data_IF_250340790399
#
_entry.id   IF_250340790399
#
_cell.length_a   1.000
_cell.length_b   1.000
_cell.length_c   1.000
_cell.angle_alpha   90.00
_cell.angle_beta   90.00
_cell.angle_gamma   90.00
#
_symmetry.space_group_name_H-M   'P 1'
#
loop_
_entity.id
_entity.type
_entity.pdbx_description
1 polymer ?
#
# COMPACT_ATOMS: atom_id res chain seq x y z
N UNK A 1 20.42 -11.63 17.52
CA UNK A 1 19.95 -11.87 16.87
C UNK A 1 18.53 -11.18 16.60
N UNK A 2 18.57 -10.84 15.24
CA UNK A 2 17.25 -10.12 14.70
C UNK A 2 16.11 -11.05 15.36
N UNK A 3 15.09 -10.69 15.80
CA UNK A 3 13.97 -11.54 16.26
C UNK A 3 13.29 -12.09 14.86
N UNK A 4 13.24 -11.49 13.71
CA UNK A 4 12.70 -11.76 12.45
C UNK A 4 13.67 -12.81 12.00
N UNK A 5 14.71 -13.11 11.98
CA UNK A 5 15.66 -14.30 11.52
C UNK A 5 14.83 -15.35 12.03
N UNK A 6 14.91 -15.59 13.24
CA UNK A 6 13.94 -16.49 14.09
C UNK A 6 12.24 -16.86 13.49
N UNK A 7 11.46 -15.95 13.51
CA UNK A 7 10.43 -16.08 12.63
C UNK A 7 10.17 -16.60 11.26
N UNK A 8 11.15 -16.37 10.63
CA UNK A 8 11.56 -16.37 9.12
C UNK A 8 11.46 -17.96 9.02
N UNK A 9 12.22 -18.79 9.72
CA UNK A 9 12.60 -20.46 9.41
C UNK A 9 10.77 -21.05 9.97
N UNK A 10 10.01 -20.15 10.10
CA UNK A 10 8.76 -20.48 10.89
C UNK A 10 8.11 -20.46 9.91
N UNK A 11 8.14 -19.34 8.94
CA UNK A 11 6.83 -19.18 8.44
C UNK A 11 6.89 -20.59 6.89
N UNK A 12 5.28 -20.02 6.85
CA UNK A 12 5.36 -21.37 5.33
C UNK A 12 5.73 -20.92 4.21
N UNK A 13 6.34 -22.12 3.35
CA UNK A 13 7.33 -22.01 2.13
C UNK A 13 6.52 -20.88 1.31
N UNK A 14 5.47 -21.09 0.98
CA UNK A 14 4.48 -19.98 0.15
C UNK A 14 4.79 -18.48 0.69
N UNK A 15 4.76 -18.31 2.02
CA UNK A 15 4.50 -16.59 2.70
C UNK A 15 5.84 -16.66 2.50
N UNK A 16 7.17 -17.16 2.65
CA UNK A 16 8.86 -16.84 2.22
C UNK A 16 8.90 -16.10 1.27
N UNK A 17 8.27 -17.05 0.05
CA UNK A 17 8.59 -17.26 -1.14
C UNK A 17 7.46 -15.40 -1.69
N UNK A 18 6.41 -15.64 -1.49
CA UNK A 18 5.40 -14.16 -0.92
C UNK A 18 6.60 -13.33 -1.03
N UNK A 19 6.80 -13.19 0.07
CA UNK A 19 7.57 -12.01 1.03
C UNK A 19 8.97 -11.62 -0.29
N UNK A 20 10.11 -12.70 -0.34
CA UNK A 20 11.05 -12.79 -1.23
C UNK A 20 10.41 -12.09 -2.50
N UNK A 21 9.20 -12.24 -2.99
CA UNK A 21 8.72 -11.53 -4.69
C UNK A 21 8.92 -10.64 -4.33
N UNK A 22 7.96 -9.81 -3.34
CA UNK A 22 7.92 -8.47 -2.87
C UNK A 22 6.83 -8.33 -1.60
N UNK A 23 7.59 -6.85 -1.04
CA UNK A 23 6.32 -6.69 0.09
C UNK A 23 5.33 -5.42 -0.23
N UNK A 24 5.09 -5.36 -1.12
CA UNK A 24 4.06 -4.55 -1.90
C UNK A 24 2.93 -4.77 -2.57
N UNK A 25 2.05 -3.88 -2.75
CA UNK A 25 0.84 -4.23 -3.51
C UNK A 25 -0.33 -4.33 -2.43
N UNK A 26 -1.53 -3.84 -2.32
CA UNK A 26 -2.67 -4.31 -1.34
C UNK A 26 -3.40 -5.93 -1.89
N UNK A 27 -3.44 -6.33 -3.01
CA UNK A 27 -3.70 -7.88 -3.28
C UNK A 27 -2.62 -8.78 -2.73
N UNK A 28 -1.55 -8.49 -2.84
CA UNK A 28 -0.94 -9.62 -2.66
C UNK A 28 -0.13 -9.75 -1.11
N UNK A 29 -0.37 -8.52 -0.20
CA UNK A 29 0.03 -8.18 1.14
C UNK A 29 -1.77 -9.13 2.09
N UNK A 30 -2.65 -9.31 1.24
CA UNK A 30 -3.71 -9.41 1.57
C UNK A 30 -3.94 -11.11 1.39
N UNK A 31 -3.30 -11.82 0.18
CA UNK A 31 -3.10 -12.82 0.09
C UNK A 31 -1.73 -13.63 1.00
N UNK A 32 -0.91 -13.04 1.66
CA UNK A 32 -0.06 -13.64 2.36
C UNK A 32 -0.72 -13.33 3.60
N UNK A 33 -1.47 -12.48 3.77
CA UNK A 33 -2.09 -12.33 4.92
C UNK A 33 -2.84 -12.94 5.81
N UNK A 34 -3.83 -13.48 4.42
CA UNK A 34 -4.90 -14.67 4.22
C UNK A 34 -4.49 -16.10 4.98
N UNK A 35 -3.10 -16.31 4.19
CA UNK A 35 -2.50 -17.67 4.44
C UNK A 35 -2.37 -17.64 5.77
N UNK A 36 -1.39 -16.64 6.27
CA UNK A 36 -1.35 -16.71 7.72
C UNK A 36 -2.34 -16.90 8.65
N UNK A 37 -3.16 -16.21 8.45
CA UNK A 37 -4.64 -15.96 9.51
C UNK A 37 -5.21 -17.52 9.48
N UNK A 38 -5.37 -18.42 8.39
CA UNK A 38 -6.21 -19.41 8.21
C UNK A 38 -4.83 -20.56 8.96
N UNK A 39 -3.51 -20.95 8.43
CA UNK A 39 -2.74 -21.54 9.06
C UNK A 39 -2.51 -21.16 10.59
N UNK A 40 -3.15 -20.05 11.11
CA UNK A 40 -2.36 -19.85 12.47
C UNK A 40 -3.70 -20.69 13.08
N UNK A 41 -4.99 -21.05 12.63
CA UNK A 41 -5.93 -21.81 13.52
C UNK A 41 -5.29 -23.28 13.25
N UNK A 42 -4.37 -23.71 12.33
CA UNK A 42 -3.54 -25.19 12.55
C UNK A 42 -3.17 -25.41 13.23
N UNK A 43 -2.00 -24.69 13.85
CA UNK A 43 -0.87 -24.31 14.96
C UNK A 43 -0.73 -24.12 16.69
N UNK A 44 -0.49 -24.18 16.91
CA UNK A 44 -0.52 -24.28 18.37
C UNK A 44 0.32 -23.31 19.07
N UNK A 45 0.42 -22.81 20.44
CA UNK A 45 1.54 -22.40 21.09
C UNK A 45 2.30 -20.87 20.62
N UNK A 46 4.02 -21.08 20.13
CA UNK A 46 4.65 -19.94 19.92
C UNK A 46 3.77 -19.44 18.17
N UNK A 47 4.19 -20.76 17.31
CA UNK A 47 4.05 -20.64 16.03
C UNK A 47 2.91 -19.93 15.75
N UNK A 48 1.75 -20.22 16.24
CA UNK A 48 0.06 -19.24 15.87
C UNK A 48 0.38 -18.10 16.42
N UNK A 49 0.94 -17.50 17.41
CA UNK A 49 0.95 -16.23 17.59
C UNK A 49 2.05 -15.61 16.92
N UNK A 50 2.70 -16.49 16.30
CA UNK A 50 4.07 -15.93 15.08
C UNK A 50 2.82 -15.32 13.90
N UNK A 51 1.97 -16.21 13.56
CA UNK A 51 1.29 -16.57 12.06
C UNK A 51 0.13 -15.33 12.24
N UNK A 52 -0.65 -15.29 13.29
CA UNK A 52 -1.17 -14.02 14.14
C UNK A 52 -0.78 -12.51 14.03
N UNK A 53 0.58 -12.72 14.54
CA UNK A 53 0.97 -11.57 14.48
C UNK A 53 1.42 -10.91 12.83
N UNK A 54 2.09 -11.69 12.16
CA UNK A 54 3.06 -11.41 11.12
C UNK A 54 1.47 -10.74 9.99
N UNK A 55 0.57 -11.79 10.08
CA UNK A 55 -1.05 -11.87 9.64
C UNK A 55 -1.60 -10.54 9.84
N UNK A 56 -1.57 -10.15 11.03
CA UNK A 56 -1.98 -8.83 11.26
C UNK A 56 -1.31 -7.54 10.70
N UNK A 57 0.01 -7.45 11.07
CA UNK A 57 1.13 -6.70 9.91
C UNK A 57 0.57 -6.35 8.63
N UNK A 58 0.63 -7.87 7.89
CA UNK A 58 0.85 -7.67 6.23
C UNK A 58 -0.99 -7.43 6.19
N UNK A 59 -1.83 -7.33 6.77
CA UNK A 59 -3.36 -7.16 6.53
C UNK A 59 -3.49 -5.04 6.84
N UNK A 60 -2.56 -4.75 8.05
CA UNK A 60 -2.33 -3.72 8.03
C UNK A 60 -1.85 -2.96 7.01
N UNK A 61 -0.70 -3.36 6.78
CA UNK A 61 -0.36 -2.51 5.56
C UNK A 61 -0.66 -2.69 4.23
N UNK A 62 -1.67 -3.84 3.99
CA UNK A 62 -2.45 -3.64 2.82
C UNK A 62 -3.52 -2.76 3.07
N UNK A 63 -4.14 -2.27 4.35
CA UNK A 63 -4.90 -1.22 4.22
C UNK A 63 -4.18 0.12 4.09
N UNK A 64 -3.67 -0.14 4.46
CA UNK A 64 -2.58 1.38 4.43
C UNK A 64 -2.26 1.78 3.24
N UNK A 65 -2.52 1.15 2.31
CA UNK A 65 -2.41 0.71 0.37
C UNK A 65 -3.54 1.35 -0.36
N UNK A 66 -4.42 1.45 0.36
CA UNK A 66 -5.98 1.57 0.50
C UNK A 66 -7.19 2.06 1.54
N UNK A 67 -6.69 3.36 2.13
CA UNK A 67 -6.66 3.50 3.71
C UNK A 67 -8.39 3.54 3.50
N UNK A 68 -8.86 3.71 2.24
CA UNK A 68 -10.70 3.61 2.40
C UNK A 68 -11.31 2.51 2.21
N UNK A 69 -10.54 1.33 2.21
CA UNK A 69 -11.08 0.11 2.36
C UNK A 69 -11.66 -0.03 3.35
N UNK A 70 -13.44 -0.01 3.07
CA UNK A 70 -13.77 -0.24 4.79
C UNK A 70 -14.21 -2.18 5.07
N UNK A 71 -14.23 -2.86 4.10
CA UNK A 71 -14.09 -4.17 4.40
C UNK A 71 -13.03 -4.75 5.39
N UNK A 72 -10.96 -4.32 4.57
CA UNK A 72 -10.14 -4.63 5.38
C UNK A 72 -10.46 -4.18 6.54
N UNK A 73 -10.74 -2.78 7.06
CA UNK A 73 -10.72 -2.12 7.70
C UNK A 73 -12.23 -2.50 8.74
N UNK A 74 -12.96 -3.15 8.04
CA UNK A 74 -13.84 -3.91 9.52
C UNK A 74 -13.42 -5.26 9.81
N UNK A 75 -12.65 -5.98 8.76
CA UNK A 75 -11.89 -7.33 8.87
C UNK A 75 -10.53 -7.15 10.25
N UNK A 76 -10.04 -6.23 10.18
CA UNK A 76 -9.26 -5.60 11.13
C UNK A 76 -9.41 -5.22 12.63
N UNK A 77 -10.70 -4.83 12.57
CA UNK A 77 -11.42 -4.75 13.81
C UNK A 77 -12.09 -6.03 14.38
N UNK A 78 -12.32 -6.58 13.51
CA UNK A 78 -13.20 -8.15 13.86
C UNK A 78 -12.22 -9.07 14.61
N UNK A 79 -10.52 -8.91 13.89
CA UNK A 79 -9.37 -9.72 14.63
C UNK A 79 -9.06 -9.27 15.76
N UNK A 80 -9.09 -7.88 16.04
CA UNK A 80 -8.14 -7.17 16.86
C UNK A 80 -9.62 -7.47 18.00
N UNK A 81 -11.02 -7.50 18.06
CA UNK A 81 -11.77 -8.21 19.24
C UNK A 81 -10.86 -9.63 19.69
N UNK A 82 -10.46 -10.17 19.02
CA UNK A 82 -9.59 -11.58 19.64
C UNK A 82 -8.56 -11.47 19.74
N UNK A 83 -7.57 -10.80 19.39
CA UNK A 83 -6.16 -10.66 19.31
C UNK A 83 -5.82 -8.94 19.60
N UNK A 84 -6.14 -8.22 20.30
CA UNK A 84 -5.62 -6.81 20.59
C UNK A 84 -4.67 -5.99 20.47
N UNK A 85 -4.10 -5.57 19.32
CA UNK A 85 -2.96 -5.22 18.71
C UNK A 85 -2.61 -3.90 18.23
N UNK A 86 -3.66 -3.54 17.80
CA UNK A 86 -3.85 -2.03 16.81
C UNK A 86 -4.61 -1.22 18.26
N UNK A 87 -3.40 -0.04 17.81
CA UNK A 87 -3.26 1.12 18.53
C UNK A 87 -4.85 2.09 18.71
N UNK A 88 -5.23 2.54 19.88
CA UNK A 88 -6.23 3.27 19.66
C UNK A 88 -6.65 4.31 18.89
N UNK A 89 -5.74 4.87 18.50
CA UNK A 89 -5.60 5.57 17.27
C UNK A 89 -6.09 5.35 16.16
N UNK A 90 -5.19 4.06 15.65
CA UNK A 90 -5.38 3.36 14.75
C UNK A 90 -6.73 2.96 14.55
N UNK A 91 -7.34 2.20 15.58
CA UNK A 91 -9.06 1.73 16.09
C UNK A 91 -10.13 2.59 15.83
N UNK A 92 -9.72 4.28 15.57
CA UNK A 92 -10.55 4.85 15.34
C UNK A 92 -10.84 5.42 14.39
N UNK A 93 -9.86 5.76 13.51
CA UNK A 93 -9.87 5.57 12.15
C UNK A 93 -10.42 4.06 11.36
N UNK A 94 -10.25 3.08 11.60
CA UNK A 94 -10.54 2.22 10.89
C UNK A 94 -12.01 1.83 11.26
N UNK A 95 -12.54 2.07 12.43
CA UNK A 95 -14.31 2.04 12.78
C UNK A 95 -14.94 3.48 12.25
N UNK A 96 -14.30 4.76 11.64
CA UNK A 96 -14.90 5.47 11.14
C UNK A 96 -14.76 5.03 9.58
N UNK A 97 -13.93 4.55 8.93
CA UNK A 97 -13.61 3.84 8.00
C UNK A 97 -15.11 2.87 7.49
N UNK A 98 -14.85 1.90 8.12
CA UNK A 98 -15.63 0.58 8.26
C UNK A 98 -17.46 1.57 8.24
N UNK A 99 -17.47 2.29 8.99
CA UNK A 99 -19.04 2.74 9.58
C UNK A 99 -19.35 3.52 8.29
N UNK A 100 -18.63 4.26 7.40
CA UNK A 100 -18.89 5.18 6.53
C UNK A 100 -18.32 4.20 4.93
N UNK A 101 -17.95 3.64 4.91
CA UNK A 101 -17.42 2.57 3.72
C UNK A 101 -19.25 1.39 3.74
N UNK A 102 -20.13 2.15 2.53
CA UNK A 102 -21.19 1.06 1.94
C UNK A 102 -21.22 0.94 0.57
N UNK A 103 -20.76 -0.06 0.88
CA UNK A 103 -20.85 -0.69 -0.72
C UNK A 103 -22.13 -0.68 -1.05
N UNK A 104 -23.00 0.08 -2.38
CA UNK A 104 -24.20 -0.72 -2.74
C UNK A 104 -24.34 -1.46 -2.97
N UNK A 105 -25.86 -2.36 -3.29
CA UNK A 105 -26.23 -4.15 -3.48
C UNK A 105 -26.37 -4.16 -4.80
N UNK A 106 -26.28 -3.24 -5.59
CA UNK A 106 -26.28 -3.54 -6.98
C UNK A 106 -25.64 -2.35 -7.35
N UNK A 107 -24.28 -2.91 -8.03
CA UNK A 107 -23.15 -2.71 -9.05
C UNK A 107 -23.00 -3.02 -10.38
N UNK A 108 -24.00 -3.70 -10.90
CA UNK A 108 -23.96 -4.22 -12.28
C UNK A 108 -24.10 -2.76 -13.30
N UNK A 109 -24.52 -1.55 -13.17
CA UNK A 109 -24.28 -0.44 -13.63
C UNK A 109 -23.12 -0.42 -14.14
N UNK A 110 -21.99 -0.01 -12.73
CA UNK A 110 -20.66 0.30 -12.25
C UNK A 110 -20.02 -0.70 -13.20
N UNK A 111 -20.29 -2.21 -12.45
CA UNK A 111 -18.91 -2.84 -13.62
C UNK A 111 -19.39 -3.56 -14.87
N UNK A 112 -20.41 -2.92 -15.36
CA UNK A 112 -20.23 -2.95 -17.08
C UNK A 112 -19.49 -1.74 -17.50
N UNK A 113 -19.81 -0.55 -16.52
CA UNK A 113 -19.20 0.12 -16.96
C UNK A 113 -17.90 0.25 -16.97
N UNK A 114 -16.58 -0.10 -16.15
CA UNK A 114 -15.39 -0.65 -16.02
C UNK A 114 -15.19 -2.00 -16.68
N UNK A 115 -16.03 -2.63 -17.24
CA UNK A 115 -16.09 -3.37 -18.11
C UNK A 115 -15.58 -2.92 -19.66
N UNK A 116 -16.58 -1.97 -19.86
CA UNK A 116 -16.31 -1.21 -21.47
C UNK A 116 -14.93 -0.43 -21.06
N UNK A 117 -14.37 -0.01 -20.33
CA UNK A 117 -13.25 0.82 -19.80
C UNK A 117 -13.41 2.15 -20.16
N UNK A 118 -14.94 2.62 -20.34
CA UNK A 118 -15.24 4.42 -20.82
C UNK A 118 -14.93 5.30 -19.45
N UNK A 119 -13.83 5.67 -19.01
CA UNK A 119 -13.31 5.87 -18.05
C UNK A 119 -14.10 7.45 -18.11
N UNK A 120 -14.24 8.36 -18.70
CA UNK A 120 -15.19 9.60 -18.62
C UNK A 120 -16.92 9.06 -18.38
N UNK A 121 -17.41 8.07 -18.87
CA UNK A 121 -18.60 7.47 -18.26
C UNK A 121 -18.67 7.16 -16.56
N UNK A 122 -17.45 6.13 -16.50
CA UNK A 122 -17.12 6.01 -15.15
C UNK A 122 -16.91 7.35 -14.09
N UNK A 123 -16.03 8.25 -14.68
CA UNK A 123 -16.19 9.56 -13.51
C UNK A 123 -17.22 10.15 -14.05
N UNK A 124 -18.05 10.58 -15.34
CA UNK A 124 -19.55 11.03 -14.51
C UNK A 124 -20.32 10.68 -13.75
N UNK A 125 -20.17 9.25 -13.80
CA UNK A 125 -20.99 8.50 -12.89
C UNK A 125 -20.95 8.53 -11.05
N UNK A 126 -19.52 8.52 -11.02
CA UNK A 126 -18.95 8.85 -9.79
C UNK A 126 -19.33 9.95 -8.81
N UNK A 127 -19.36 11.14 -10.44
CA UNK A 127 -19.29 12.01 -9.79
C UNK A 127 -20.88 12.39 -9.47
N UNK A 128 -21.79 11.93 -9.78
CA UNK A 128 -23.22 11.54 -9.65
C UNK A 128 -23.73 10.86 -8.64
N UNK A 129 -22.52 9.77 -7.93
CA UNK A 129 -23.08 9.15 -6.34
C UNK A 129 -22.36 9.96 -5.52
N UNK A 130 -21.04 11.12 -5.63
CA UNK A 130 -20.68 11.89 -4.95
C UNK A 130 -22.44 12.73 -4.47
N UNK A 131 -23.00 13.01 -5.28
CA UNK A 131 -24.04 13.97 -5.33
C UNK A 131 -25.07 13.07 -4.44
N UNK A 132 -25.65 11.73 -4.61
CA UNK A 132 -26.60 11.57 -3.72
C UNK A 132 -26.33 10.45 -2.71
N UNK A 133 -25.19 10.25 -2.29
CA UNK A 133 -24.61 9.69 -1.17
C UNK A 133 -22.87 10.34 -0.67
N UNK A 134 -22.96 11.45 -0.51
CA UNK A 134 -21.60 12.73 -0.08
C UNK A 134 -20.99 11.70 0.45
N UNK A 135 -21.36 11.29 1.85
CA UNK A 135 -20.33 10.70 2.47
C UNK A 135 -19.74 9.12 2.83
N UNK A 136 -20.33 8.42 1.52
CA UNK A 136 -19.73 7.10 1.35
C UNK A 136 -18.61 7.00 1.00
N UNK A 137 -18.10 6.60 1.99
CA UNK A 137 -16.36 6.19 1.44
C UNK A 137 -15.95 4.95 0.40
N UNK A 138 -17.08 3.94 -0.08
CA UNK A 138 -16.95 3.01 -1.32
C UNK A 138 -17.00 4.09 -3.06
N UNK A 139 -17.41 5.06 -2.51
CA UNK A 139 -16.98 5.99 -3.96
C UNK A 139 -16.04 7.21 -4.07
N UNK A 140 -15.40 7.22 -2.90
CA UNK A 140 -14.86 8.01 -2.68
C UNK A 140 -13.60 7.31 -3.18
N UNK A 141 -13.21 5.52 -2.66
CA UNK A 141 -12.33 5.09 -3.16
C UNK A 141 -12.23 4.54 -4.17
N UNK A 142 -13.39 4.48 -5.17
CA UNK A 142 -13.53 4.54 -6.37
C UNK A 142 -13.12 5.30 -7.21
N UNK A 143 -13.68 6.66 -6.82
CA UNK A 143 -12.60 8.02 -7.37
C UNK A 143 -11.46 8.36 -7.64
N UNK A 144 -10.68 7.99 -6.50
CA UNK A 144 -9.47 7.90 -6.41
C UNK A 144 -8.33 6.99 -6.86
N UNK A 145 -9.25 5.66 -6.61
CA UNK A 145 -8.39 4.79 -7.95
C UNK A 145 -8.55 4.48 -9.72
N UNK A 146 -9.57 5.17 -9.86
CA UNK A 146 -9.82 5.89 -11.11
C UNK A 146 -8.82 7.34 -11.81
N UNK A 147 -8.94 8.51 -10.61
CA UNK A 147 -8.33 9.54 -10.84
C UNK A 147 -6.47 9.50 -10.10
N UNK A 148 -6.34 8.25 -9.77
CA UNK A 148 -4.63 7.93 -9.92
C UNK A 148 -4.26 7.28 -11.45
N UNK A 149 -5.15 6.43 -11.45
CA UNK A 149 -4.90 5.64 -13.08
C UNK A 149 -4.94 6.47 -14.30
N UNK A 150 -6.15 7.42 -14.29
CA UNK A 150 -6.05 8.17 -14.78
C UNK A 150 -5.36 9.45 -15.05
N UNK A 151 -4.96 9.81 -14.17
CA UNK A 151 -3.92 11.20 -13.62
C UNK A 151 -4.74 12.29 -13.32
N UNK A 152 -6.14 11.89 -13.25
CA UNK A 152 -7.24 12.78 -13.35
C UNK A 152 -7.29 13.79 -12.42
N UNK A 153 -5.94 14.89 -12.26
CA UNK A 153 -6.13 15.95 -11.06
C UNK A 153 -7.30 16.71 -10.16
N UNK A 154 -8.17 16.62 -11.21
CA UNK A 154 -9.58 17.67 -11.12
C UNK A 154 -10.49 16.96 -10.34
N UNK A 155 -10.54 15.43 -10.59
CA UNK A 155 -11.50 14.29 -10.07
C UNK A 155 -10.26 13.96 -8.53
N UNK A 156 -9.24 13.86 -8.72
CA UNK A 156 -8.32 14.10 -7.24
C UNK A 156 -8.29 15.11 -6.65
N UNK A 157 -8.60 16.09 -6.92
CA UNK A 157 -8.49 17.69 -6.11
C UNK A 157 -9.86 17.62 -5.92
N UNK A 158 -11.11 17.13 -6.58
CA UNK A 158 -12.65 17.51 -5.66
C UNK A 158 -12.72 16.23 -4.64
N UNK A 159 -11.77 15.22 -4.48
CA UNK A 159 -11.72 13.91 -3.44
C UNK A 159 -11.54 14.79 -2.51
N UNK A 160 -9.93 15.17 -2.32
CA UNK A 160 -9.30 15.70 -1.53
C UNK A 160 -9.79 17.19 -0.91
N UNK A 161 -10.82 17.55 -1.13
CA UNK A 161 -11.49 19.09 -0.99
C UNK A 161 -12.86 18.51 -0.12
N UNK A 162 -12.98 17.32 -0.36
CA UNK A 162 -14.53 17.07 0.56
C UNK A 162 -13.75 17.22 2.55
N UNK A 163 -15.08 17.21 3.14
CA UNK A 163 -14.83 16.88 4.78
C UNK A 163 -14.12 15.11 4.96
N UNK A 164 -13.14 15.63 5.12
CA UNK A 164 -12.27 14.27 5.94
C UNK A 164 -12.05 14.29 7.58
N UNK A 165 -12.77 15.01 8.33
CA UNK A 165 -13.14 15.02 9.73
C UNK A 165 -13.05 13.96 10.27
N UNK A 166 -11.86 13.56 11.17
CA UNK A 166 -11.61 12.16 11.54
C UNK A 166 -10.82 11.07 10.58
N UNK A 167 -10.66 11.46 9.30
CA UNK A 167 -9.63 10.66 8.81
C UNK A 167 -8.71 11.25 7.82
N UNK A 168 -8.00 12.32 8.71
CA UNK A 168 -7.25 13.37 8.24
C UNK A 168 -5.88 12.69 8.07
N UNK A 169 -5.38 11.53 8.64
CA UNK A 169 -4.10 10.75 8.34
C UNK A 169 -4.28 10.15 7.05
N UNK A 170 -4.80 9.79 6.73
CA UNK A 170 -5.79 8.97 5.64
C UNK A 170 -5.69 10.23 3.88
N UNK A 171 -6.47 11.17 4.27
CA UNK A 171 -6.56 12.11 3.25
C UNK A 171 -4.63 12.73 3.37
N UNK A 172 -4.28 12.52 4.35
CA UNK A 172 -2.52 12.93 4.24
C UNK A 172 -1.58 11.89 3.38
N UNK A 173 -1.74 10.75 3.82
CA UNK A 173 -1.88 9.55 2.87
C UNK A 173 -1.96 10.03 1.13
N UNK A 174 -3.13 9.92 0.89
CA UNK A 174 -3.41 10.06 -0.46
C UNK A 174 -2.92 11.33 -0.79
N UNK A 175 -3.32 12.88 -0.55
CA UNK A 175 -2.75 13.59 -0.83
C UNK A 175 -1.32 14.18 -1.13
N UNK A 176 -0.36 13.15 0.14
CA UNK A 176 1.00 13.16 -0.60
C UNK A 176 1.07 12.36 -1.81
N UNK A 177 0.50 11.19 -2.07
CA UNK A 177 0.62 10.28 -3.05
C UNK A 177 0.26 11.07 -4.16
N UNK A 178 -0.79 11.91 -4.47
CA UNK A 178 -1.19 12.35 -5.51
C UNK A 178 -0.15 13.86 -6.03
N UNK A 179 0.45 14.24 -5.04
CA UNK A 179 1.24 15.35 -5.11
C UNK A 179 2.80 14.68 -5.68
N UNK A 180 3.11 13.23 -5.23
CA UNK A 180 4.41 12.52 -5.45
C UNK A 180 4.14 12.09 -6.97
N UNK A 181 3.06 11.65 -7.40
CA UNK A 181 2.64 11.46 -9.02
C UNK A 181 3.00 12.32 -9.51
N UNK A 182 2.35 13.43 -8.95
CA UNK A 182 3.00 14.80 -10.58
C UNK A 182 3.90 15.47 -10.36
N UNK A 183 5.27 14.20 -9.91
CA UNK A 183 6.63 15.24 -9.71
C UNK A 183 6.70 16.17 -8.85
N UNK A 184 6.16 16.58 -7.49
CA UNK A 184 6.09 17.94 -6.37
C UNK A 184 6.39 17.10 -5.32
N UNK A 185 7.92 16.07 -4.77
CA UNK A 185 8.01 15.34 -4.54
C UNK A 185 8.11 15.81 -3.18
N UNK A 186 9.29 16.78 -2.97
CA UNK A 186 9.42 17.87 -1.74
C UNK A 186 7.91 18.34 -1.39
N UNK A 187 6.80 18.81 -1.81
CA UNK A 187 6.01 19.05 -1.56
C UNK A 187 4.77 17.67 -0.74
N UNK A 188 5.52 16.90 -1.26
CA UNK A 188 4.80 15.34 -1.16
C UNK A 188 5.29 15.38 0.61
N UNK A 189 6.27 15.23 0.85
CA UNK A 189 6.82 15.33 2.11
C UNK A 189 6.10 15.57 3.22
N UNK A 190 5.77 16.45 3.06
CA UNK A 190 5.08 17.94 3.92
C UNK A 190 3.86 16.85 4.98
N UNK A 191 2.60 16.41 3.40
CA UNK A 191 1.65 15.60 3.33
C UNK A 191 2.44 14.39 4.56
N UNK A 192 3.44 13.60 4.17
CA UNK A 192 3.15 12.45 4.74
C UNK A 192 3.81 12.35 6.39
N UNK A 193 4.34 13.43 6.88
CA UNK A 193 4.48 13.72 7.99
C UNK A 193 3.61 13.49 8.84
N UNK A 194 2.25 13.60 8.52
CA UNK A 194 0.91 13.09 9.62
C UNK A 194 0.22 11.96 8.88
N UNK A 195 0.70 11.13 7.65
CA UNK A 195 -0.06 10.48 7.54
C UNK A 195 -0.14 9.54 8.27
N UNK A 196 -0.58 7.96 7.62
CA UNK A 196 -0.58 6.96 7.71
C UNK A 196 0.33 5.98 7.30
N UNK A 197 0.22 4.55 7.79
CA UNK A 197 1.45 3.51 7.02
C UNK A 197 2.89 3.89 7.00
N UNK A 198 3.72 3.09 6.85
CA UNK A 198 5.09 2.92 6.40
C UNK A 198 5.59 3.09 5.19
N UNK A 199 4.88 3.33 3.67
CA UNK A 199 4.89 4.09 2.90
C UNK A 199 5.64 5.64 2.85
N UNK A 200 4.59 6.42 3.80
CA UNK A 200 5.13 7.62 3.89
C UNK A 200 6.18 7.86 4.44
N UNK A 201 6.34 7.05 5.29
CA UNK A 201 8.09 7.29 6.06
C UNK A 201 8.75 7.03 4.79
N UNK A 202 8.69 5.92 4.30
CA UNK A 202 9.60 5.29 3.24
C UNK A 202 9.96 6.37 2.07
N UNK A 203 9.20 6.79 1.35
CA UNK A 203 9.10 8.06 0.45
C UNK A 203 9.58 9.06 0.83
N UNK A 204 9.20 9.46 2.27
CA UNK A 204 9.78 10.60 2.88
C UNK A 204 11.28 10.23 3.12
N UNK A 205 11.71 9.57 3.61
CA UNK A 205 13.15 9.08 3.95
C UNK A 205 13.92 9.21 2.44
N UNK A 206 13.80 8.77 1.58
CA UNK A 206 13.85 8.45 -0.11
C UNK A 206 14.27 9.62 -0.46
N UNK A 207 13.22 10.49 -0.07
CA UNK A 207 13.15 12.18 -0.59
C UNK A 207 14.47 12.97 0.11
N UNK A 208 14.68 12.47 1.76
CA UNK A 208 15.38 13.31 2.68
C UNK A 208 17.42 12.54 2.12
N UNK A 209 17.12 11.46 1.87
CA UNK A 209 18.64 11.26 1.08
C UNK A 209 18.72 11.73 -0.10
N UNK A 210 17.92 11.82 -1.05
CA UNK A 210 18.21 12.11 -2.44
C UNK A 210 18.84 13.74 -1.90
N UNK A 211 17.84 14.65 -0.92
CA UNK A 211 18.21 15.70 -0.49
C UNK A 211 19.29 16.12 0.31
N UNK A 212 20.42 14.77 0.39
CA UNK A 212 21.73 15.33 1.36
C UNK A 212 21.28 15.17 2.63
N UNK A 213 20.08 14.55 2.74
CA UNK A 213 20.25 14.66 4.87
C UNK A 213 19.84 13.46 5.01
N UNK A 214 21.13 12.47 4.96
CA UNK A 214 21.12 10.65 4.99
C UNK A 214 21.35 10.76 6.38
N UNK A 215 21.63 11.26 7.17
CA UNK A 215 21.20 10.72 9.06
C UNK A 215 19.83 10.43 9.28
N UNK A 216 19.06 11.78 8.51
CA UNK A 216 18.04 11.35 9.22
C UNK A 216 16.59 10.64 8.35
N UNK A 217 17.73 10.06 6.92
CA UNK A 217 17.07 8.99 6.51
C UNK A 217 17.12 7.94 6.64
N UNK A 218 18.51 7.74 7.47
CA UNK A 218 19.15 6.23 7.93
C UNK A 218 18.03 6.10 9.38
N UNK A 219 17.59 6.91 10.07
CA UNK A 219 16.54 7.07 10.90
C UNK A 219 15.93 6.58 10.90
N UNK A 220 14.65 7.26 10.33
CA UNK A 220 13.74 7.04 9.42
C UNK A 220 13.76 5.33 8.71
N UNK A 221 14.44 4.90 8.13
CA UNK A 221 14.05 3.81 7.57
C UNK A 221 14.93 2.81 8.54
N UNK A 222 15.24 2.56 9.76
CA UNK A 222 15.77 1.83 10.70
C UNK A 222 14.72 1.75 11.50
N UNK A 223 13.90 3.03 11.65
CA UNK A 223 12.31 2.99 12.43
C UNK A 223 11.49 2.23 11.72
N UNK A 224 11.33 2.41 10.67
CA UNK A 224 10.19 2.21 9.91
C UNK A 224 10.81 -0.23 9.48
N UNK A 225 11.92 -0.50 9.45
CA UNK A 225 12.10 -2.02 9.34
C UNK A 225 12.19 -2.35 10.88
N UNK A 226 12.22 -1.43 12.32
CA UNK A 226 12.39 -1.96 13.28
C UNK A 226 10.45 -2.53 13.86
N UNK A 227 10.01 -2.06 13.00
CA UNK A 227 8.22 -2.14 13.02
C UNK A 227 7.73 -2.87 12.43
N UNK A 228 8.35 -3.26 10.74
CA UNK A 228 7.95 -3.90 9.64
C UNK A 228 9.20 -4.71 9.42
N UNK A 229 9.72 -5.47 9.83
CA UNK A 229 11.31 -6.02 9.35
C UNK A 229 10.76 -7.19 8.33
N UNK A 230 9.69 -7.33 8.39
CA UNK A 230 9.41 -8.46 6.69
C UNK A 230 8.99 -7.62 5.50
N UNK A 231 9.37 -6.98 5.58
CA UNK A 231 9.46 -5.42 4.31
C UNK A 231 10.71 -5.89 3.29
N UNK A 232 10.61 -7.08 2.77
CA UNK A 232 12.27 -7.74 2.44
C UNK A 232 12.93 -6.72 1.36
N UNK A 233 11.72 -6.07 0.49
CA UNK A 233 12.19 -5.42 -0.62
C UNK A 233 12.93 -3.55 -0.21
N UNK A 234 12.36 -3.41 0.99
CA UNK A 234 12.70 -2.35 2.22
C UNK A 234 13.96 -2.72 2.27
N UNK A 235 14.43 -3.65 3.19
CA UNK A 235 15.37 -4.06 3.47
C UNK A 235 16.83 -4.21 2.75
N UNK A 236 16.45 -5.12 1.21
CA UNK A 236 17.52 -5.35 0.28
C UNK A 236 17.86 -3.85 -0.18
N UNK A 237 16.99 -2.70 -0.20
CA UNK A 237 17.64 -1.23 -0.91
C UNK A 237 18.13 -0.82 0.24
N UNK A 238 18.04 -0.97 1.42
CA UNK A 238 18.63 -0.30 2.77
C UNK A 238 20.06 -1.22 2.88
N UNK A 239 20.18 -2.29 2.21
CA UNK A 239 21.01 -2.63 2.14
C UNK A 239 22.21 -2.14 1.19
N UNK A 240 21.76 -1.78 0.12
CA UNK A 240 22.40 -1.04 -0.96
C UNK A 240 22.28 -0.05 -0.97
N UNK A 241 21.78 0.94 0.20
CA UNK A 241 22.14 2.39 0.63
C UNK A 241 23.69 2.23 1.39
N UNK A 242 23.38 1.22 2.12
CA UNK A 242 24.75 0.94 2.91
C UNK A 242 25.56 0.41 2.63
N UNK A 243 25.39 -0.48 1.68
CA UNK A 243 26.39 -1.19 0.65
C UNK A 243 27.22 -0.02 -0.62
N UNK A 244 26.65 1.21 -0.74
CA UNK A 244 26.77 1.63 -1.94
C UNK A 244 26.83 0.84 -3.26
N UNK A 245 26.06 -0.38 -3.30
CA UNK A 245 25.90 -0.81 -4.26
C UNK A 245 25.18 -0.94 -5.28
N UNK A 246 23.63 -0.11 -5.35
CA UNK A 246 22.95 0.55 -5.76
C UNK A 246 23.79 1.84 -7.28
N UNK A 247 24.81 2.17 -7.29
CA UNK A 247 25.59 2.67 -7.76
C UNK A 247 26.55 2.03 -8.61
N UNK A 248 26.89 0.87 -8.32
CA UNK A 248 27.98 -0.13 -8.72
C UNK A 248 27.03 -0.62 -10.37
N UNK A 249 27.99 -0.10 -11.62
CA UNK A 249 27.61 -0.28 -12.76
C UNK A 249 28.97 -1.64 -13.26
N UNK A 250 28.44 -2.57 -12.82
CA UNK A 250 29.70 -3.75 -13.12
C UNK A 250 28.49 -4.86 -14.18
N UNK A 251 29.21 -5.68 -15.01
CA UNK A 251 28.97 -7.05 -15.17
C UNK A 251 28.39 -8.16 -14.89
N UNK A 252 27.33 -8.21 -14.77
CA UNK A 252 26.50 -9.33 -14.25
C UNK A 252 27.45 -11.02 -14.82
N UNK A 253 27.96 -11.73 -13.78
CA UNK A 253 29.07 -13.14 -13.93
C UNK A 253 27.95 -13.69 -14.65
N UNK A 254 27.59 -14.20 -15.73
CA UNK A 254 26.80 -15.18 -16.80
C UNK A 254 26.51 -14.52 -17.93
N UNK A 255 24.87 -15.16 -18.23
CA UNK A 255 24.37 -14.88 -19.38
C UNK A 255 22.79 -14.25 -18.62
N UNK A 256 22.70 -13.41 -18.91
CA UNK A 256 21.26 -12.42 -18.73
C UNK A 256 20.15 -12.67 -19.85
N UNK A 257 18.95 -13.07 -19.39
CA UNK A 257 17.79 -12.96 -20.60
C UNK A 257 16.90 -11.80 -19.73
N UNK A 258 16.25 -11.16 -20.68
CA UNK A 258 15.51 -9.97 -20.28
C UNK A 258 14.16 -10.34 -20.92
N UNK A 259 13.29 -10.89 -20.06
CA UNK A 259 11.87 -11.12 -20.86
C UNK A 259 11.27 -9.70 -20.81
N UNK A 260 11.02 -9.12 -21.75
CA UNK A 260 10.34 -7.53 -22.14
C UNK A 260 8.80 -8.63 -22.42
N UNK A 261 7.32 -8.41 -21.52
CA UNK A 261 5.82 -8.54 -21.78
C UNK A 261 5.44 -7.12 -22.76
N UNK A 262 5.21 -7.42 -24.12
CA UNK A 262 4.48 -6.23 -24.74
C UNK A 262 3.32 -6.63 -25.41
N UNK A 263 1.75 -5.95 -25.41
CA UNK A 263 0.67 -6.44 -26.13
C UNK A 263 0.70 -5.48 -26.90
N UNK A 264 0.57 -5.76 -28.16
CA UNK A 264 0.40 -4.54 -29.27
C UNK A 264 0.86 -3.27 -29.73
N UNK A 265 2.72 -3.60 -28.81
CA UNK A 265 3.36 -2.86 -28.68
C UNK A 265 5.06 -2.89 -29.07
N UNK A 266 4.79 -3.29 -30.46
CA UNK A 266 6.13 -4.09 -31.47
C UNK A 266 6.85 -2.69 -31.60
N UNK A 267 6.67 -1.92 -32.52
CA UNK A 267 7.01 -0.73 -32.64
C UNK A 267 7.74 0.32 -31.41
N UNK A 268 6.89 0.23 -30.14
CA UNK A 268 7.74 0.95 -29.02
C UNK A 268 8.35 -0.11 -28.58
N UNK A 269 8.68 -1.20 -28.35
CA UNK A 269 10.05 -1.72 -28.22
C UNK A 269 11.17 -2.13 -28.92
N UNK A 270 11.13 -2.16 -30.26
CA UNK A 270 12.15 -2.06 -31.06
C UNK A 270 12.37 -0.37 -31.15
N UNK A 271 12.11 0.51 -31.01
CA UNK A 271 12.80 1.92 -30.71
C UNK A 271 13.44 1.83 -29.09
N UNK A 272 12.84 1.48 -28.52
CA UNK A 272 13.67 0.78 -26.77
C UNK A 272 14.48 0.23 -26.54
N UNK A 273 14.78 -0.85 -28.04
CA UNK A 273 15.70 -1.81 -27.65
C UNK A 273 17.23 -1.26 -28.12
N UNK A 274 17.03 -0.54 -29.88
CA UNK A 274 17.64 -0.09 -30.03
C UNK A 274 19.04 1.25 -29.35
#
# INVERSE_FOLDING_TARGET
>A
MDAFAVTWNLLPESVKRGLLVGSEGKLHLMHLAQELLVGAQAQSGGTQGIFLDLGLDLLQAAWSKDPLDGQIAAQLLSLDEKWPRVNARNKALLRHVAERWRKPDDLRYYSRLAESRDTEKIRRFLLTQFGKDQGNLYWWQQALTLGMFEQDQELLGFVLRQDWSGLEPCRKLLAGDVTWISGQQDAACGSYGKALGWDAFWRRAERMWAGGRQDEARALWRDALSQAPWMVGETLRLFDVRENSGSRRERLDGKVAIALYSFNKAAELDVTLE
#
